data_IF_522144834089
#
_entry.id   IF_522144834089
#
_cell.length_a   1.000
_cell.length_b   1.000
_cell.length_c   1.000
_cell.angle_alpha   90.00
_cell.angle_beta   90.00
_cell.angle_gamma   90.00
#
_symmetry.space_group_name_H-M   'P 1'
#
loop_
_entity.id
_entity.type
_entity.pdbx_description
1 polymer ?
#
# COMPACT_ATOMS: atom_id res chain seq x y z
N UNK A 1 -36.35 -37.57 -27.06
CA UNK A 1 -36.23 -36.49 -25.71
C UNK A 1 -34.86 -36.33 -26.03
N UNK A 2 -34.16 -35.15 -26.30
CA UNK A 2 -32.97 -34.70 -26.02
C UNK A 2 -32.66 -33.77 -25.03
N UNK A 3 -31.89 -34.06 -23.48
CA UNK A 3 -31.73 -33.43 -22.75
C UNK A 3 -30.25 -32.24 -23.19
N UNK A 4 -30.85 -31.04 -22.97
CA UNK A 4 -29.94 -30.21 -23.11
C UNK A 4 -28.84 -30.03 -22.30
N UNK A 5 -27.58 -30.72 -23.11
CA UNK A 5 -26.17 -30.03 -21.88
C UNK A 5 -26.24 -28.18 -21.53
N UNK A 6 -26.15 -28.42 -20.13
CA UNK A 6 -26.20 -26.92 -19.52
C UNK A 6 -24.67 -26.89 -19.34
N UNK A 7 -24.28 -26.54 -20.56
CA UNK A 7 -22.61 -25.53 -20.52
C UNK A 7 -23.03 -24.45 -20.29
N UNK A 8 -22.67 -23.79 -18.53
CA UNK A 8 -22.29 -22.76 -17.84
C UNK A 8 -20.61 -22.52 -18.64
N UNK A 9 -20.41 -21.24 -19.14
CA UNK A 9 -19.81 -21.05 -20.14
C UNK A 9 -18.41 -20.77 -19.62
N UNK A 10 -17.32 -21.30 -19.92
CA UNK A 10 -15.82 -21.10 -19.83
C UNK A 10 -15.24 -19.63 -18.42
N UNK A 11 -16.31 -18.50 -18.93
CA UNK A 11 -15.79 -17.61 -18.07
C UNK A 11 -16.86 -17.68 -16.71
N UNK A 12 -17.94 -18.45 -16.57
CA UNK A 12 -18.65 -18.89 -15.44
C UNK A 12 -18.15 -19.70 -14.50
N UNK A 13 -17.27 -21.09 -15.09
CA UNK A 13 -16.70 -21.72 -14.41
C UNK A 13 -15.71 -21.23 -13.89
N UNK A 14 -14.94 -20.09 -14.62
CA UNK A 14 -13.62 -19.84 -14.27
C UNK A 14 -13.64 -18.85 -12.98
N UNK A 15 -15.15 -18.11 -13.38
CA UNK A 15 -15.72 -17.61 -12.12
C UNK A 15 -15.91 -18.20 -10.73
N UNK A 16 -16.90 -19.33 -11.01
CA UNK A 16 -17.08 -20.31 -9.84
C UNK A 16 -15.65 -20.90 -9.26
N UNK A 17 -14.66 -21.53 -10.24
CA UNK A 17 -13.08 -21.70 -9.27
C UNK A 17 -12.32 -20.73 -8.84
N UNK A 18 -12.77 -19.80 -9.25
CA UNK A 18 -11.78 -17.91 -8.62
C UNK A 18 -13.05 -17.81 -7.12
N UNK A 19 -14.04 -18.32 -7.07
CA UNK A 19 -14.45 -18.32 -5.46
C UNK A 19 -13.89 -19.24 -4.95
N UNK A 20 -14.47 -20.59 -5.45
CA UNK A 20 -14.14 -21.57 -4.47
C UNK A 20 -12.39 -21.26 -4.08
N UNK A 21 -11.61 -21.11 -5.17
CA UNK A 21 -10.14 -20.81 -3.97
C UNK A 21 -10.29 -19.68 -3.45
N UNK A 22 -10.30 -18.79 -3.71
CA UNK A 22 -10.73 -17.67 -2.65
C UNK A 22 -11.43 -17.55 -1.50
N UNK A 23 -12.67 -18.41 -1.39
CA UNK A 23 -12.79 -18.99 -0.18
C UNK A 23 -12.14 -20.17 0.68
N UNK A 24 -11.70 -21.30 0.04
CA UNK A 24 -10.90 -21.91 1.01
C UNK A 24 -9.33 -21.86 1.52
N UNK A 25 -8.83 -20.48 0.69
CA UNK A 25 -7.75 -19.75 0.73
C UNK A 25 -8.37 -18.67 2.26
N UNK A 26 -9.18 -17.68 2.44
CA UNK A 26 -10.04 -17.20 3.10
C UNK A 26 -10.81 -17.80 4.63
N UNK A 27 -10.65 -19.58 4.56
CA UNK A 27 -11.08 -20.55 5.21
C UNK A 27 -10.07 -20.95 5.89
N UNK A 28 -8.70 -21.03 5.23
CA UNK A 28 -7.67 -22.00 5.86
C UNK A 28 -6.47 -20.98 6.54
N UNK A 29 -6.15 -19.61 5.99
CA UNK A 29 -5.60 -18.56 6.12
C UNK A 29 -6.43 -17.44 7.03
N UNK A 30 -7.87 -17.39 7.27
CA UNK A 30 -8.73 -16.15 7.50
C UNK A 30 -8.18 -15.27 6.42
N UNK A 31 -9.38 -14.23 6.62
CA UNK A 31 -9.21 -13.09 6.20
C UNK A 31 -8.31 -12.00 7.21
N UNK A 32 -7.32 -11.04 7.10
CA UNK A 32 -6.41 -9.98 7.58
C UNK A 32 -7.72 -9.39 8.33
N UNK A 33 -7.88 -9.22 9.39
CA UNK A 33 -8.76 -7.60 10.07
C UNK A 33 -7.73 -6.60 9.17
N UNK A 34 -8.43 -5.53 8.63
CA UNK A 34 -7.70 -4.77 8.25
C UNK A 34 -7.30 -4.34 10.07
N UNK A 35 -6.08 -3.79 10.19
CA UNK A 35 -6.08 -3.27 11.12
C UNK A 35 -6.62 -2.01 12.20
N UNK A 36 -7.66 -2.34 12.37
CA UNK A 36 -7.66 -1.35 13.75
C UNK A 36 -8.02 0.26 13.30
N UNK A 37 -8.56 0.68 12.42
CA UNK A 37 -8.03 2.48 12.05
C UNK A 37 -6.78 2.55 11.18
N UNK A 38 -6.66 2.13 9.76
CA UNK A 38 -5.58 2.69 8.97
C UNK A 38 -5.02 3.90 8.94
N UNK A 39 -4.45 4.26 9.94
CA UNK A 39 -4.27 6.13 9.74
C UNK A 39 -2.94 6.55 9.24
N UNK A 40 -2.81 5.73 7.92
CA UNK A 40 -2.76 6.68 6.59
C UNK A 40 -3.34 6.66 6.31
N UNK A 41 -4.97 5.88 5.98
CA UNK A 41 -5.85 6.10 5.10
C UNK A 41 -6.94 7.38 5.66
N UNK A 42 -6.72 7.75 6.90
CA UNK A 42 -7.16 8.24 7.90
C UNK A 42 -6.34 9.69 7.87
N UNK A 43 -5.29 9.89 7.49
CA UNK A 43 -4.03 10.91 7.73
C UNK A 43 -3.74 11.15 5.94
N UNK A 44 -4.10 10.58 5.18
CA UNK A 44 -4.07 10.23 3.83
C UNK A 44 -4.27 12.02 3.34
N UNK A 45 -5.13 12.55 3.50
CA UNK A 45 -5.49 14.13 3.13
C UNK A 45 -4.21 14.60 3.25
N UNK A 46 -3.38 14.78 4.75
CA UNK A 46 -2.40 15.36 5.08
C UNK A 46 -0.54 14.48 4.37
N UNK A 47 -0.35 13.37 4.14
CA UNK A 47 0.55 12.41 3.41
C UNK A 47 0.57 12.59 2.65
N UNK A 48 -0.43 12.27 1.57
CA UNK A 48 -0.67 12.42 -0.15
C UNK A 48 -0.27 13.70 -0.23
N UNK A 49 -0.22 14.79 -0.46
CA UNK A 49 0.38 15.53 -0.59
C UNK A 49 2.26 15.93 -0.53
N UNK A 50 2.67 15.68 0.79
CA UNK A 50 3.84 15.18 1.26
C UNK A 50 4.47 14.07 0.53
N UNK A 51 3.82 12.78 0.12
CA UNK A 51 4.53 11.88 -0.86
C UNK A 51 4.88 11.95 -2.10
N UNK A 52 3.86 12.74 -2.81
CA UNK A 52 3.80 13.08 -4.00
C UNK A 52 4.81 14.21 -4.49
N UNK A 53 5.17 15.26 -3.35
CA UNK A 53 6.59 16.50 -3.36
C UNK A 53 7.56 15.10 -3.21
N UNK A 54 7.64 14.26 -1.87
CA UNK A 54 8.63 13.50 -1.96
C UNK A 54 9.42 12.81 -3.39
N UNK A 55 8.37 11.89 -4.19
CA UNK A 55 8.06 11.46 -5.31
C UNK A 55 8.28 12.09 -6.20
N UNK A 56 7.89 13.19 -6.76
CA UNK A 56 8.80 14.06 -7.74
C UNK A 56 9.88 14.58 -7.27
N UNK A 57 10.72 15.05 -6.36
CA UNK A 57 11.59 15.17 -6.15
C UNK A 57 12.92 13.81 -6.45
N UNK A 58 12.50 12.84 -6.21
CA UNK A 58 13.00 11.58 -6.26
C UNK A 58 13.22 11.13 -8.03
N UNK A 59 12.01 11.31 -8.49
CA UNK A 59 12.04 11.13 -9.93
C UNK A 59 12.94 12.00 -10.76
N UNK A 60 13.13 13.44 -10.26
CA UNK A 60 14.04 14.42 -10.81
C UNK A 60 15.63 13.87 -10.30
N UNK A 61 15.53 13.08 -9.22
CA UNK A 61 17.20 12.74 -8.80
C UNK A 61 17.43 11.52 -9.97
N UNK A 62 16.28 10.63 -9.77
CA UNK A 62 16.81 9.33 -10.53
C UNK A 62 16.80 10.16 -12.02
N UNK A 63 16.03 11.38 -12.54
CA UNK A 63 15.97 11.27 -13.66
C UNK A 63 17.63 12.05 -13.99
N UNK A 64 18.02 12.64 -13.26
CA UNK A 64 19.47 13.74 -13.25
C UNK A 64 19.88 13.96 -12.47
N UNK A 65 20.93 13.47 -11.70
CA UNK A 65 21.18 13.01 -10.06
C UNK A 65 22.38 14.17 -9.80
N UNK A 66 21.38 15.22 -9.27
CA UNK A 66 22.54 16.63 -8.94
C UNK A 66 22.68 17.05 -7.76
N UNK A 67 23.46 18.14 -7.30
CA UNK A 67 23.33 17.95 -6.01
C UNK A 67 22.17 19.03 -5.83
N UNK A 68 21.52 19.88 -6.43
CA UNK A 68 20.55 20.19 -6.42
C UNK A 68 18.79 19.70 -5.87
N UNK A 69 18.76 18.41 -6.55
CA UNK A 69 17.50 17.07 -6.89
C UNK A 69 17.99 16.92 -5.74
N UNK A 70 19.34 16.08 -5.54
CA UNK A 70 19.48 15.53 -3.93
C UNK A 70 19.13 16.64 -2.22
N UNK A 71 19.65 18.07 -2.45
CA UNK A 71 18.74 18.77 -2.09
C UNK A 71 17.37 18.62 -1.73
N UNK A 72 16.61 19.02 -2.65
CA UNK A 72 15.21 18.98 -3.10
C UNK A 72 14.73 17.24 -2.24
N UNK A 73 15.59 16.53 -2.52
CA UNK A 73 14.47 14.74 -2.24
C UNK A 73 15.07 15.45 -0.38
N UNK A 74 16.22 15.41 -0.35
CA UNK A 74 16.36 15.50 1.36
C UNK A 74 15.28 16.62 2.38
N UNK A 75 15.54 17.71 1.58
CA UNK A 75 14.32 18.41 2.14
C UNK A 75 12.81 17.85 2.31
N UNK A 76 12.42 17.49 1.24
CA UNK A 76 11.44 16.89 1.25
C UNK A 76 11.13 15.68 2.33
N UNK A 77 12.19 14.87 2.43
CA UNK A 77 11.86 13.45 3.56
C UNK A 77 11.79 14.01 5.30
N UNK A 78 12.43 15.10 6.02
CA UNK A 78 12.11 15.31 7.00
C UNK A 78 11.23 15.87 7.40
N UNK A 79 10.22 16.39 6.45
CA UNK A 79 8.63 17.32 6.64
C UNK A 79 7.65 16.08 6.51
N UNK A 80 7.60 14.91 5.73
CA UNK A 80 6.95 13.54 5.01
C UNK A 80 7.26 12.79 6.92
N UNK A 81 8.52 12.72 7.20
CA UNK A 81 8.52 11.91 8.71
C UNK A 81 7.89 12.88 9.71
N UNK A 82 7.99 14.16 9.62
CA UNK A 82 7.62 14.74 11.32
C UNK A 82 6.27 14.56 10.76
N UNK A 83 5.36 14.41 9.41
CA UNK A 83 3.92 14.82 9.76
C UNK A 83 4.01 13.21 10.01
N UNK A 84 4.13 12.18 9.15
CA UNK A 84 4.18 10.50 9.58
C UNK A 84 3.98 10.24 10.78
N UNK A 85 4.99 10.94 11.81
CA UNK A 85 5.52 10.36 13.13
C UNK A 85 4.20 11.20 13.79
N UNK A 86 3.65 12.44 13.62
CA UNK A 86 2.71 13.18 14.58
C UNK A 86 1.50 12.39 14.16
N UNK A 87 0.75 11.78 12.74
CA UNK A 87 -0.36 11.07 12.33
C UNK A 87 -0.12 9.52 13.22
N UNK A 88 0.82 9.12 13.10
CA UNK A 88 1.33 7.66 14.13
C UNK A 88 1.11 7.79 15.33
N UNK A 89 1.47 9.12 15.89
CA UNK A 89 1.24 9.37 17.16
C UNK A 89 0.39 9.55 18.08
N UNK A 90 -1.05 9.71 17.15
CA UNK A 90 -2.09 9.92 17.24
C UNK A 90 -2.87 8.92 17.66
N UNK A 91 -2.51 7.87 17.09
CA UNK A 91 -3.30 6.28 16.78
C UNK A 91 -2.38 4.99 17.89
N UNK A 92 -1.01 5.82 18.29
CA UNK A 92 -0.37 4.38 19.61
C UNK A 92 -0.80 3.17 19.01
N UNK A 93 0.14 2.87 18.58
CA UNK A 93 0.88 1.53 17.85
C UNK A 93 1.73 1.34 16.93
N UNK A 94 2.46 2.00 16.37
CA UNK A 94 3.36 2.14 15.22
C UNK A 94 4.71 2.58 16.23
N UNK A 95 5.37 2.03 16.17
CA UNK A 95 7.22 2.12 15.94
C UNK A 95 7.86 3.03 15.07
N UNK A 96 8.42 4.22 15.62
CA UNK A 96 9.40 4.79 14.15
C UNK A 96 10.40 4.04 13.02
N UNK A 97 10.09 2.79 13.95
CA UNK A 97 11.37 1.71 12.82
C UNK A 97 10.27 1.31 11.50
N UNK A 98 8.81 1.00 11.75
CA UNK A 98 7.86 0.80 11.01
C UNK A 98 7.69 2.18 10.17
N UNK A 99 7.91 2.95 10.57
CA UNK A 99 7.31 4.69 9.90
C UNK A 99 8.87 4.70 8.55
N UNK A 100 9.71 4.40 9.32
CA UNK A 100 11.18 4.65 8.61
C UNK A 100 11.23 3.42 7.49
N UNK A 101 10.59 2.09 7.93
CA UNK A 101 10.90 1.17 6.82
C UNK A 101 9.81 1.17 5.56
N UNK A 102 8.66 2.30 6.01
CA UNK A 102 7.62 2.09 5.17
C UNK A 102 8.21 3.19 4.03
N UNK A 103 8.42 4.60 4.61
CA UNK A 103 9.33 5.79 3.69
C UNK A 103 10.35 5.72 2.93
N UNK A 104 11.26 4.23 3.31
CA UNK A 104 12.81 3.93 3.17
C UNK A 104 12.00 3.11 1.86
N UNK A 105 11.40 1.82 2.16
CA UNK A 105 10.76 0.82 1.16
C UNK A 105 9.63 1.25 0.69
N UNK A 106 9.22 1.46 0.14
CA UNK A 106 7.35 1.62 -0.41
C UNK A 106 6.72 0.52 -0.52
N UNK A 107 7.49 -0.87 -0.53
CA UNK A 107 6.71 -2.25 0.06
C UNK A 107 7.62 -3.28 0.28
N UNK A 108 8.72 -3.07 1.57
CA UNK A 108 9.39 -4.37 2.21
C UNK A 108 8.34 -4.55 3.62
N UNK A 109 7.68 -5.12 3.04
CA UNK A 109 6.79 -6.15 3.31
C UNK A 109 7.36 -7.34 2.50
N UNK A 110 8.42 -7.63 2.05
CA UNK A 110 8.58 -9.19 1.77
C UNK A 110 8.67 -10.50 2.73
N UNK A 111 7.95 -11.27 2.90
CA UNK A 111 8.33 -12.52 4.02
C UNK A 111 9.75 -13.14 3.22
#
# INVERSE_FOLDING_TARGET
MAASSTGTGPEENWQSLQAAMHDAATESFGTKRPPQEDWMAENAVVLEPLFAAKNKAHKVYKQRATRSSLTALNDAQPELQRTARSCAGTSSAMTSNRLQTLVTCGNCTGA
#
